data_IF_180338612662
#
_entry.id   IF_180338612662
#
_cell.length_a   1.000
_cell.length_b   1.000
_cell.length_c   1.000
_cell.angle_alpha   90.00
_cell.angle_beta   90.00
_cell.angle_gamma   90.00
#
_symmetry.space_group_name_H-M   'P 1'
#
loop_
_entity.id
_entity.type
_entity.pdbx_description
1 polymer ?
#
# COMPACT_ATOMS: atom_id res chain seq x y z
N UNK A 1 4.93 4.91 -17.62
CA UNK A 1 4.79 4.34 -17.12
C UNK A 1 3.08 3.72 -16.65
N UNK A 2 2.53 4.35 -15.67
CA UNK A 2 1.12 4.20 -15.41
C UNK A 2 0.35 3.84 -17.08
N UNK A 3 0.08 5.29 -17.46
CA UNK A 3 -0.71 5.57 -19.10
C UNK A 3 -0.32 3.74 -19.78
N UNK A 4 0.87 3.51 -19.79
CA UNK A 4 1.17 2.30 -20.88
C UNK A 4 0.63 1.31 -20.58
N UNK A 5 0.08 0.85 -19.14
CA UNK A 5 -0.44 -0.59 -19.01
C UNK A 5 -1.48 -0.41 -18.21
N UNK A 6 -2.33 0.59 -18.68
CA UNK A 6 -4.24 0.78 -18.50
C UNK A 6 -3.97 0.78 -17.23
N UNK A 7 -3.36 1.66 -16.22
CA UNK A 7 -3.62 1.47 -14.73
C UNK A 7 -4.55 1.92 -14.10
N UNK A 8 -4.99 3.46 -14.89
CA UNK A 8 -6.36 4.36 -14.78
C UNK A 8 -7.80 3.14 -14.62
N UNK A 9 -7.67 2.51 -15.99
CA UNK A 9 -8.87 1.80 -15.98
C UNK A 9 -9.40 0.41 -15.52
N UNK A 10 -7.96 0.09 -14.77
CA UNK A 10 -7.89 -1.06 -13.70
C UNK A 10 -8.51 -0.51 -12.53
N UNK A 11 -7.97 0.40 -12.51
CA UNK A 11 -8.31 1.24 -10.53
C UNK A 11 -9.73 1.64 -10.58
N UNK A 12 -10.34 2.12 -11.63
CA UNK A 12 -11.67 2.41 -11.62
C UNK A 12 -12.50 0.75 -11.40
N UNK A 13 -13.35 1.88 -10.04
CA UNK A 13 -14.21 1.09 -9.39
C UNK A 13 -13.08 0.20 -8.21
N UNK A 14 -12.26 0.01 -8.59
CA UNK A 14 -11.57 -1.11 -6.91
C UNK A 14 -11.53 -0.67 -5.76
N UNK A 15 -11.47 -1.77 -4.93
CA UNK A 15 -11.92 -1.12 -3.43
C UNK A 15 -10.35 -0.72 -2.40
N UNK A 16 -9.69 -1.56 -3.08
CA UNK A 16 -8.03 -0.89 -2.50
C UNK A 16 -7.13 -1.40 -3.54
N UNK A 17 -5.87 -0.51 -3.43
CA UNK A 17 -4.88 -0.63 -4.68
C UNK A 17 -3.56 -0.76 -3.72
N UNK A 18 -3.33 -1.73 -4.16
CA UNK A 18 -1.70 -2.52 -3.58
C UNK A 18 -0.08 -1.67 -4.23
N UNK A 19 0.28 -1.39 -3.63
CA UNK A 19 1.86 -0.88 -4.60
C UNK A 19 2.83 -0.94 -4.02
N UNK A 20 4.04 -0.93 -4.25
CA UNK A 20 5.31 -1.14 -3.65
C UNK A 20 6.38 -0.92 -4.38
N UNK A 21 7.67 -1.18 -3.25
CA UNK A 21 8.87 -0.76 -3.89
C UNK A 21 10.03 -1.16 -3.09
N UNK A 22 11.19 -1.62 -3.42
CA UNK A 22 12.28 -1.79 -2.18
C UNK A 22 12.59 -1.18 -1.00
N UNK A 23 12.25 0.00 -1.09
CA UNK A 23 12.37 1.10 -0.12
C UNK A 23 11.68 2.11 0.05
N UNK A 24 10.87 2.32 1.25
CA UNK A 24 10.22 3.53 1.18
C UNK A 24 10.90 4.64 2.40
N UNK A 25 10.72 5.81 2.05
CA UNK A 25 11.68 7.29 2.34
C UNK A 25 11.19 8.25 2.36
N UNK A 26 12.21 9.50 2.68
CA UNK A 26 11.53 10.71 2.08
C UNK A 26 11.51 10.84 1.12
N UNK A 27 12.40 10.11 0.04
CA UNK A 27 12.92 10.73 -1.43
C UNK A 27 11.37 9.84 -2.21
N UNK A 28 10.82 8.64 -1.72
CA UNK A 28 9.72 8.22 -1.90
C UNK A 28 8.93 8.98 -2.57
N UNK A 29 8.46 9.76 -1.54
CA UNK A 29 7.59 11.03 -1.65
C UNK A 29 7.57 12.07 -2.43
N UNK A 30 8.56 11.69 -3.78
CA UNK A 30 8.84 12.67 -4.68
C UNK A 30 9.20 12.19 -6.18
N UNK A 31 8.71 11.18 -6.03
CA UNK A 31 8.71 10.49 -7.64
C UNK A 31 9.33 9.02 -8.02
N UNK A 32 9.65 8.23 -6.94
CA UNK A 32 9.54 7.17 -6.77
C UNK A 32 8.43 6.34 -7.01
N UNK A 33 7.95 5.07 -8.32
CA UNK A 33 6.87 3.96 -8.12
C UNK A 33 5.35 3.67 -7.99
N UNK A 34 5.84 3.94 -6.40
CA UNK A 34 4.91 3.55 -5.49
C UNK A 34 4.06 4.81 -5.23
N UNK A 35 4.22 6.27 -4.92
CA UNK A 35 3.98 6.94 -4.84
C UNK A 35 2.83 7.59 -6.24
N UNK A 36 3.55 7.30 -7.06
CA UNK A 36 3.47 7.48 -8.76
C UNK A 36 1.31 7.17 -8.86
N UNK A 37 1.47 5.48 -8.47
CA UNK A 37 0.78 4.99 -8.32
C UNK A 37 -0.29 5.49 -7.38
N UNK A 38 -0.08 5.54 -6.57
CA UNK A 38 -1.17 5.96 -4.99
C UNK A 38 -1.34 7.49 -5.12
N UNK A 39 -0.62 8.30 -6.12
CA UNK A 39 -1.66 9.14 -6.68
C UNK A 39 -2.52 9.42 -7.71
N UNK A 40 -2.40 8.23 -8.39
CA UNK A 40 -3.26 8.04 -9.18
C UNK A 40 -4.57 7.45 -9.08
N UNK A 41 -4.12 5.78 -7.86
CA UNK A 41 -5.64 5.83 -7.12
C UNK A 41 -5.89 6.61 -6.47
N UNK A 42 -5.46 7.75 -5.72
CA UNK A 42 -6.30 8.85 -5.23
C UNK A 42 -6.87 9.43 -6.01
N UNK A 43 -6.15 9.94 -7.10
CA UNK A 43 -7.18 10.85 -7.92
C UNK A 43 -8.62 10.27 -8.37
N UNK A 44 -9.27 8.73 -7.66
CA UNK A 44 -10.13 7.99 -8.41
C UNK A 44 -10.59 7.46 -7.15
N UNK A 45 -10.17 8.32 -6.16
CA UNK A 45 -11.20 8.14 -4.61
C UNK A 45 -10.62 6.75 -4.27
N UNK A 46 -9.52 5.71 -4.47
CA UNK A 46 -9.09 4.57 -3.95
C UNK A 46 -7.91 4.80 -2.67
N UNK A 47 -8.11 4.28 -1.76
CA UNK A 47 -7.33 4.29 -0.99
C UNK A 47 -6.02 3.30 -1.31
N UNK A 48 -4.98 3.27 -0.99
CA UNK A 48 -3.53 2.84 -1.38
C UNK A 48 -2.74 2.43 -0.04
N UNK A 49 -2.29 1.00 -0.14
CA UNK A 49 -1.47 0.51 0.49
C UNK A 49 -0.31 0.00 0.08
N UNK A 50 1.12 0.43 0.88
CA UNK A 50 2.16 0.36 0.33
C UNK A 50 3.31 -0.93 0.59
N UNK A 51 3.05 -1.99 0.07
CA UNK A 51 4.12 -3.01 0.73
C UNK A 51 5.45 -3.22 0.36
N UNK A 52 6.29 -2.75 1.24
CA UNK A 52 7.89 -2.43 1.05
C UNK A 52 8.99 -3.14 1.42
N UNK A 53 9.87 -3.16 1.13
CA UNK A 53 11.27 -4.02 1.68
C UNK A 53 11.59 -3.68 2.93
N UNK A 54 11.91 -2.17 2.74
CA UNK A 54 12.20 -1.77 4.06
C UNK A 54 11.83 0.22 4.09
N UNK A 55 11.56 0.53 5.78
CA UNK A 55 11.15 1.56 5.79
C UNK A 55 12.69 2.48 5.87
N UNK A 56 12.72 3.32 5.71
CA UNK A 56 13.70 4.61 5.74
C UNK A 56 13.56 5.43 6.25
N UNK A 57 14.43 6.81 6.83
CA UNK A 57 13.79 8.09 7.24
C UNK A 57 13.37 8.89 7.03
N UNK A 58 11.98 9.37 7.34
CA UNK A 58 10.87 10.13 6.50
C UNK A 58 9.81 9.55 5.73
N UNK A 59 9.70 7.83 5.74
CA UNK A 59 8.76 7.16 4.90
C UNK A 59 7.34 7.74 5.28
N UNK A 60 7.52 8.64 6.21
CA UNK A 60 5.97 9.37 7.14
C UNK A 60 5.43 10.17 6.21
N UNK A 61 6.69 10.88 5.28
CA UNK A 61 5.98 12.00 4.56
C UNK A 61 5.36 11.54 3.13
N UNK A 62 5.44 9.78 3.04
CA UNK A 62 4.49 9.80 1.42
C UNK A 62 3.10 9.34 2.12
N UNK A 63 2.61 9.41 3.80
CA UNK A 63 1.15 9.24 4.54
C UNK A 63 0.55 10.58 3.83
N UNK A 64 -0.32 10.49 3.14
CA UNK A 64 -1.53 11.76 2.86
C UNK A 64 -0.98 12.39 0.94
N UNK A 65 0.18 11.80 0.74
CA UNK A 65 0.86 12.12 -0.22
C UNK A 65 -0.11 11.14 -1.45
N UNK A 66 -0.64 10.47 -1.35
CA UNK A 66 -1.00 8.81 -2.30
C UNK A 66 -1.60 8.36 -1.41
N UNK A 67 -0.46 7.47 -0.27
CA UNK A 67 -0.06 6.10 -0.11
C UNK A 67 -1.16 6.63 1.68
N UNK A 68 -2.04 6.22 1.80
CA UNK A 68 -2.68 6.04 2.90
C UNK A 68 -2.52 5.01 4.36
N UNK A 69 -1.53 3.71 3.82
CA UNK A 69 -0.41 3.29 4.68
C UNK A 69 0.24 2.36 4.43
N UNK A 70 1.46 1.91 4.79
CA UNK A 70 2.51 0.95 4.14
C UNK A 70 2.64 -0.01 5.67
N UNK A 71 3.52 -0.76 4.71
CA UNK A 71 3.90 -2.26 5.69
C UNK A 71 5.02 -2.76 5.15
N UNK A 72 6.29 -2.59 6.26
CA UNK A 72 7.29 -3.58 5.92
C UNK A 72 6.79 -5.00 5.30
N UNK A 73 7.34 -5.57 4.63
CA UNK A 73 7.69 -6.88 4.10
C UNK A 73 8.14 -8.04 4.93
N UNK A 74 9.06 -7.67 5.63
CA UNK A 74 9.94 -8.06 6.46
C UNK A 74 9.64 -8.20 8.20
N UNK A 75 9.70 -9.48 8.62
CA UNK A 75 9.17 -9.49 9.55
C UNK A 75 9.58 -9.61 11.28
N UNK A 76 11.18 -8.99 10.82
CA UNK A 76 12.21 -8.82 12.00
C UNK A 76 13.55 -8.57 11.15
N UNK A 77 14.31 -8.70 12.44
CA UNK A 77 15.56 -8.82 11.84
C UNK A 77 15.99 -9.69 11.02
N UNK A 78 16.66 -9.76 10.20
CA UNK A 78 17.60 -10.77 8.59
C UNK A 78 18.19 -10.26 8.32
N UNK A 79 18.84 -11.24 7.24
CA UNK A 79 19.94 -10.80 6.61
C UNK A 79 19.23 -10.22 5.27
N UNK A 80 20.36 -9.44 4.86
CA UNK A 80 19.42 -8.95 3.44
C UNK A 80 19.62 -9.84 1.99
N UNK A 81 20.49 -11.26 2.14
CA UNK A 81 20.34 -12.24 1.65
C UNK A 81 19.17 -13.09 2.08
N UNK A 82 18.57 -13.96 3.14
CA UNK A 82 17.42 -14.15 3.58
C UNK A 82 16.24 -13.11 3.33
N UNK A 83 16.46 -12.34 3.46
CA UNK A 83 15.14 -11.13 2.98
C UNK A 83 14.70 -11.38 1.12
N UNK A 84 15.94 -11.25 0.64
CA UNK A 84 15.64 -11.26 -1.01
C UNK A 84 15.24 -12.82 -1.35
N UNK A 85 15.54 -13.49 -0.74
CA UNK A 85 15.52 -15.44 -0.68
C UNK A 85 14.32 -15.14 -0.16
N UNK A 86 13.35 -14.94 0.66
CA UNK A 86 12.52 -15.31 1.09
C UNK A 86 10.97 -14.05 0.63
N UNK A 87 11.46 -13.13 -0.30
CA UNK A 87 10.81 -12.14 -0.49
C UNK A 87 9.30 -12.07 -1.33
N UNK A 88 8.95 -13.38 -2.01
CA UNK A 88 7.60 -13.45 -2.04
C UNK A 88 6.94 -14.62 -1.17
N UNK A 89 7.35 -15.02 -0.62
CA UNK A 89 6.66 -15.74 1.04
C UNK A 89 6.54 -14.56 1.40
N UNK A 90 7.56 -13.23 2.03
CA UNK A 90 7.45 -12.23 2.85
C UNK A 90 6.21 -11.33 2.82
N UNK A 91 6.20 -11.00 1.30
CA UNK A 91 5.44 -10.47 0.66
C UNK A 91 3.87 -10.56 0.18
N UNK A 92 3.43 -12.05 0.17
CA UNK A 92 2.03 -12.52 0.22
C UNK A 92 2.25 -12.77 1.79
N UNK A 93 2.73 -13.15 2.67
CA UNK A 93 1.94 -13.04 4.46
C UNK A 93 1.90 -11.85 4.57
N UNK A 94 2.57 -10.15 4.04
CA UNK A 94 2.06 -9.30 4.58
C UNK A 94 0.72 -8.32 3.72
N UNK A 95 0.59 -9.02 2.51
CA UNK A 95 -0.22 -8.46 1.91
C UNK A 95 -1.28 -9.53 2.45
N UNK A 96 -1.43 -10.65 2.91
CA UNK A 96 -2.34 -11.24 3.52
C UNK A 96 -2.98 -10.41 4.44
N UNK A 97 -2.10 -9.67 5.53
CA UNK A 97 -2.25 -9.41 6.95
C UNK A 97 -3.07 -7.48 6.28
N UNK A 98 -2.55 -6.63 5.25
CA UNK A 98 -2.93 -6.08 5.38
C UNK A 98 -4.33 -6.00 4.29
N UNK A 99 -4.38 -7.05 3.63
CA UNK A 99 -6.06 -7.23 3.16
C UNK A 99 -7.02 -7.18 4.44
N UNK A 100 -6.55 -8.48 5.13
CA UNK A 100 -7.64 -8.40 6.21
C UNK A 100 -7.75 -7.28 7.48
N UNK A 101 -6.47 -6.67 7.18
CA UNK A 101 -6.90 -5.28 8.27
C UNK A 101 -7.91 -4.63 7.63
N UNK A 102 -7.53 -4.24 6.31
CA UNK A 102 -8.61 -3.22 5.06
C UNK A 102 -10.12 -4.10 5.71
N UNK A 103 -10.40 -4.85 5.46
CA UNK A 103 -11.52 -5.76 5.62
C UNK A 103 -12.49 -5.83 6.83
N UNK A 104 -11.29 -5.78 7.86
CA UNK A 104 -11.86 -6.24 9.03
C UNK A 104 -12.39 -4.56 9.06
N UNK A 105 -11.94 -3.29 9.10
CA UNK A 105 -12.33 -2.00 9.17
C UNK A 105 -13.68 -2.03 8.34
N UNK A 106 -13.50 -2.35 7.13
CA UNK A 106 -14.91 -2.23 6.09
C UNK A 106 -16.17 -2.84 7.00
N UNK A 107 -16.03 -3.87 7.51
CA UNK A 107 -16.96 -4.98 8.08
C UNK A 107 -17.93 -4.03 9.34
N UNK A 108 -16.53 -2.97 9.71
CA UNK A 108 -17.55 -2.09 11.02
C UNK A 108 -17.94 -1.21 10.42
N UNK A 109 -17.78 -0.43 9.27
CA UNK A 109 -17.72 0.65 8.90
C UNK A 109 -19.62 0.32 8.35
N UNK A 110 -19.73 -0.89 7.68
CA UNK A 110 -21.48 -1.11 6.77
C UNK A 110 -22.50 -1.49 8.05
N UNK A 111 -21.65 -1.72 9.67
CA UNK A 111 -22.89 -1.70 10.96
C UNK A 111 -23.25 -0.66 11.63
N UNK A 112 -22.85 0.22 10.79
CA UNK A 112 -22.94 1.82 11.76
C UNK A 112 -24.26 2.85 10.68
N UNK A 113 -25.11 2.02 9.93
CA UNK A 113 -26.58 2.42 9.36
C UNK A 113 -27.38 2.00 9.76
N UNK A 114 -27.81 2.83 10.97
CA UNK A 114 -29.71 2.73 11.09
C UNK A 114 -29.72 4.17 12.00
N UNK A 115 -30.63 5.04 11.70
CA UNK A 115 -30.73 6.46 12.64
C UNK A 115 -32.27 5.86 13.21
N UNK A 116 -32.05 5.95 14.49
CA UNK A 116 -33.07 5.57 15.36
C UNK A 116 -33.77 6.88 14.98
N UNK A 117 -35.05 6.82 15.08
CA UNK A 117 -36.40 7.96 15.15
C UNK A 117 -36.04 8.79 15.91
#
# INVERSE_FOLDING_TARGET
>A
MTAAVGLADKLQGADLCLTGEGSLDAQSAFGKTAVGVARLARSLGVPTFALVGSIGEGAEACLGRGIDAYFPITRGPMSLEDALARAPELLAQAAEQAVRGFLAGVRNGSQGGVPHE
#
